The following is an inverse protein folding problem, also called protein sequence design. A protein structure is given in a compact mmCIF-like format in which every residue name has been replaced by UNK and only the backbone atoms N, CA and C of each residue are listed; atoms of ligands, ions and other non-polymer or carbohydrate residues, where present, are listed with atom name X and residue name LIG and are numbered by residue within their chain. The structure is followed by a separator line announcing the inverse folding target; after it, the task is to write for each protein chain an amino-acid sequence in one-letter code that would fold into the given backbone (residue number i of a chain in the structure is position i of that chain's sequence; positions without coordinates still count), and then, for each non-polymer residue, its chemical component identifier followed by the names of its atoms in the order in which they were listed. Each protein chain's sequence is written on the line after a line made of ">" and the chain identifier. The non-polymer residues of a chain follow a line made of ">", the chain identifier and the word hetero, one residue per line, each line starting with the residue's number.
data_IF_895584923105
#
_entry.id   IF_895584923105
#
_cell.length_a   1.000
_cell.length_b   1.000
_cell.length_c   1.000
_cell.angle_alpha   90.00
_cell.angle_beta   90.00
_cell.angle_gamma   90.00
#
_symmetry.space_group_name_H-M   'P 1'
#
loop_
_entity.id
_entity.type
_entity.pdbx_description
1 polymer ?
#
# COMPACT_ATOMS: atom_id res chain seq x y z
N UNK A 1 0.12 8.66 -40.47
CA UNK A 1 0.07 9.72 -40.98
C UNK A 1 0.61 10.67 -39.83
N UNK A 2 2.03 11.34 -40.07
CA UNK A 2 1.98 12.65 -39.09
C UNK A 2 1.00 13.56 -39.10
N UNK A 3 0.89 13.74 -37.81
CA UNK A 3 -0.25 14.94 -36.75
C UNK A 3 0.24 16.33 -37.20
N UNK A 4 -0.73 16.91 -38.03
CA UNK A 4 -0.36 18.04 -37.99
C UNK A 4 0.00 19.12 -36.85
N UNK A 5 1.23 19.93 -36.99
CA UNK A 5 1.72 20.78 -36.04
C UNK A 5 0.74 21.79 -35.23
N UNK A 6 -0.07 21.92 -36.17
CA UNK A 6 -1.24 23.37 -35.54
C UNK A 6 -2.19 22.48 -34.87
N UNK A 7 -2.48 21.34 -34.75
CA UNK A 7 -3.13 21.11 -33.50
C UNK A 7 -2.57 20.57 -32.03
N UNK A 8 -1.53 20.51 -32.00
CA UNK A 8 -0.65 20.46 -31.10
C UNK A 8 -0.55 21.64 -30.25
N UNK A 9 -0.18 22.30 -30.51
CA UNK A 9 -0.23 24.14 -29.81
C UNK A 9 -1.15 24.48 -29.47
N UNK A 10 -2.65 23.88 -30.27
CA UNK A 10 -3.90 24.61 -29.37
C UNK A 10 -4.18 23.44 -28.32
N UNK A 11 -3.53 22.70 -28.36
CA UNK A 11 -4.01 21.70 -26.75
C UNK A 11 -3.05 22.28 -26.08
N UNK A 12 -1.68 22.94 -25.63
CA UNK A 12 -1.26 23.63 -25.14
C UNK A 12 -1.82 24.81 -24.68
N UNK A 13 -2.95 25.43 -25.34
CA UNK A 13 -2.97 26.78 -25.28
C UNK A 13 -4.41 26.64 -24.52
N UNK A 14 -5.23 25.57 -24.52
CA UNK A 14 -6.14 25.62 -23.97
C UNK A 14 -5.73 25.06 -22.67
N UNK A 15 -4.88 23.97 -22.31
CA UNK A 15 -4.87 23.88 -20.83
C UNK A 15 -4.16 25.08 -20.08
N UNK A 16 -3.30 25.65 -20.93
CA UNK A 16 -2.60 26.85 -20.45
C UNK A 16 -3.73 28.02 -19.31
N UNK A 17 -4.69 28.42 -21.12
CA UNK A 17 -5.63 29.22 -20.54
C UNK A 17 -6.47 28.69 -19.42
N UNK A 18 -7.17 27.45 -19.73
CA UNK A 18 -7.71 26.89 -18.10
C UNK A 18 -7.65 27.04 -17.25
N UNK A 19 -6.28 26.60 -16.56
CA UNK A 19 -5.49 26.90 -15.36
C UNK A 19 -5.43 28.37 -15.27
N UNK A 20 -4.94 29.52 -16.57
CA UNK A 20 -5.08 30.46 -15.77
C UNK A 20 -6.21 31.90 -15.40
N UNK A 21 -7.50 30.95 -15.92
CA UNK A 21 -8.70 31.80 -15.50
C UNK A 21 -8.96 31.74 -13.83
N UNK A 22 -8.75 30.84 -12.93
CA UNK A 22 -8.92 31.53 -11.60
C UNK A 22 -7.92 32.44 -10.98
N UNK A 23 -6.84 32.89 -11.62
CA UNK A 23 -6.07 33.41 -11.08
C UNK A 23 -6.54 35.41 -11.80
N UNK A 24 -7.54 35.16 -13.34
CA UNK A 24 -8.14 36.21 -13.66
C UNK A 24 -9.20 36.77 -12.92
N UNK A 25 -10.15 35.74 -11.74
CA UNK A 25 -11.03 35.74 -11.94
C UNK A 25 -10.59 36.81 -9.73
N UNK A 26 -9.72 36.18 -9.20
CA UNK A 26 -8.48 37.04 -8.33
C UNK A 26 -8.49 38.55 -8.85
N UNK A 27 -8.16 38.78 -9.78
CA UNK A 27 -7.26 39.98 -10.30
C UNK A 27 -8.51 41.24 -10.94
N UNK A 28 -9.28 40.47 -11.49
CA UNK A 28 -10.97 41.03 -12.10
C UNK A 28 -12.19 41.09 -11.32
N UNK A 29 -12.15 39.90 -10.70
CA UNK A 29 -13.77 39.82 -10.37
C UNK A 29 -13.56 39.62 -8.78
N UNK A 30 -12.45 40.26 -7.48
CA UNK A 30 -12.50 40.06 -6.54
C UNK A 30 -12.52 38.34 -5.50
N UNK A 31 -12.05 37.56 -6.31
CA UNK A 31 -12.40 36.31 -5.81
C UNK A 31 -11.36 35.87 -4.52
N UNK A 32 -11.47 35.65 -3.32
CA UNK A 32 -11.25 35.25 -2.15
C UNK A 32 -10.44 34.23 -2.56
N UNK A 33 -8.63 34.64 -2.01
CA UNK A 33 -7.39 33.70 -2.59
C UNK A 33 -7.30 32.77 -2.14
N UNK A 34 -8.01 32.48 -0.43
CA UNK A 34 -8.36 31.11 0.02
C UNK A 34 -9.44 30.31 -0.02
N UNK A 35 -10.47 30.83 -0.70
CA UNK A 35 -11.28 30.12 -0.90
C UNK A 35 -10.73 29.42 -2.80
N UNK A 36 -9.89 29.93 -3.23
CA UNK A 36 -9.30 29.36 -4.62
C UNK A 36 -8.62 28.20 -3.73
N UNK A 37 -7.43 28.50 -3.06
CA UNK A 37 -6.74 27.74 -2.52
C UNK A 37 -7.29 26.30 -1.90
N UNK A 38 -8.59 26.61 -1.23
CA UNK A 38 -9.22 25.45 -0.70
C UNK A 38 -9.90 24.62 -1.59
N UNK A 39 -10.30 25.42 -2.69
CA UNK A 39 -10.74 24.69 -4.05
C UNK A 39 -9.52 23.40 -4.72
N UNK A 40 -8.31 24.19 -4.92
CA UNK A 40 -7.63 23.35 -5.75
C UNK A 40 -6.98 22.29 -4.46
N UNK A 41 -7.51 22.48 -3.04
CA UNK A 41 -6.57 21.62 -2.20
C UNK A 41 -7.71 20.26 -2.32
N UNK A 42 -9.12 20.45 -2.66
CA UNK A 42 -10.29 19.77 -2.88
C UNK A 42 -9.92 18.83 -4.29
N UNK A 43 -9.29 19.58 -5.17
CA UNK A 43 -9.07 19.26 -6.55
C UNK A 43 -7.61 17.80 -6.27
N UNK A 44 -7.18 18.47 -5.61
CA UNK A 44 -5.62 17.56 -5.48
C UNK A 44 -6.10 16.14 -4.77
N UNK A 45 -6.79 16.65 -3.56
CA UNK A 45 -7.59 15.38 -2.88
C UNK A 45 -8.09 14.71 -3.60
N UNK A 46 -9.10 14.87 -4.16
CA UNK A 46 -10.01 14.12 -5.02
C UNK A 46 -9.26 13.67 -6.34
N UNK A 47 -8.31 14.40 -7.24
CA UNK A 47 -7.58 13.55 -7.93
C UNK A 47 -6.72 12.67 -7.45
N UNK A 48 -6.18 12.80 -6.57
CA UNK A 48 -5.59 11.41 -5.56
C UNK A 48 -6.49 10.61 -5.06
N UNK A 49 -7.76 10.79 -4.70
CA UNK A 49 -8.27 9.30 -4.48
C UNK A 49 -9.15 8.56 -5.73
N UNK A 50 -9.42 9.33 -6.86
CA UNK A 50 -9.71 8.73 -8.06
C UNK A 50 -8.58 8.26 -8.75
N UNK A 51 -7.12 8.89 -8.67
CA UNK A 51 -5.93 8.15 -9.29
C UNK A 51 -5.07 7.43 -8.71
N UNK A 52 -6.01 7.06 -7.20
CA UNK A 52 -5.32 5.58 -6.62
C UNK A 52 -6.64 4.53 -7.07
N UNK A 53 -8.07 4.96 -7.16
CA UNK A 53 -8.60 3.98 -7.50
C UNK A 53 -8.33 3.67 -9.08
N UNK A 54 -8.25 4.41 -9.98
CA UNK A 54 -7.63 4.07 -11.60
C UNK A 54 -6.61 3.22 -11.17
N UNK A 55 -5.45 3.20 -10.32
CA UNK A 55 -4.17 2.62 -10.49
C UNK A 55 -4.78 1.14 -9.90
N UNK A 56 -5.87 0.77 -9.21
CA UNK A 56 -6.14 -0.49 -9.00
C UNK A 56 -6.35 -1.33 -9.86
N UNK A 57 -6.75 -0.85 -11.31
CA UNK A 57 -7.28 -1.54 -12.61
C UNK A 57 -6.26 -1.33 -13.35
N UNK A 58 -4.94 -0.83 -13.57
CA UNK A 58 -3.97 -0.67 -14.66
C UNK A 58 -3.28 -2.07 -14.49
N UNK A 59 -3.16 -1.79 -16.02
CA UNK A 59 -2.78 -3.21 -16.55
C UNK A 59 -1.21 -3.78 -16.30
N UNK A 60 -0.73 -2.80 -17.24
CA UNK A 60 1.39 -2.90 -17.01
C UNK A 60 1.53 -2.67 -15.50
N UNK A 61 2.65 -3.74 -15.20
CA UNK A 61 3.35 -3.50 -14.24
C UNK A 61 3.95 -2.54 -13.99
N UNK A 62 4.33 -1.86 -12.65
CA UNK A 62 5.20 -0.77 -12.79
C UNK A 62 6.09 -1.37 -12.21
N UNK A 63 7.75 -0.66 -12.43
CA UNK A 63 9.22 -0.96 -12.10
C UNK A 63 9.12 -0.72 -10.39
N UNK A 64 10.04 -1.30 -9.91
CA UNK A 64 9.94 -1.18 -8.18
C UNK A 64 11.23 -0.28 -8.38
N UNK A 65 11.21 0.09 -7.00
CA UNK A 65 12.52 1.39 -7.02
C UNK A 65 12.74 0.55 -5.61
N UNK A 66 14.37 0.24 -5.71
CA UNK A 66 15.38 -0.78 -5.09
C UNK A 66 15.36 -0.03 -3.78
N UNK A 67 15.29 -0.72 -2.82
CA UNK A 67 15.06 -0.36 -1.31
C UNK A 67 14.02 0.34 -0.89
N UNK A 68 13.04 0.65 -1.59
CA UNK A 68 11.63 1.04 -1.27
C UNK A 68 11.19 0.10 -0.99
N UNK A 69 10.35 -0.18 0.64
CA UNK A 69 9.24 -0.56 1.33
C UNK A 69 8.01 -0.36 1.38
N UNK A 70 7.34 -0.92 0.26
CA UNK A 70 5.57 -0.61 0.30
C UNK A 70 4.81 -1.54 1.50
N UNK A 71 3.66 -1.00 1.39
CA UNK A 71 2.90 -1.41 2.27
C UNK A 71 2.53 -2.43 1.55
N UNK A 72 2.14 -3.69 2.41
CA UNK A 72 2.23 -4.60 1.57
C UNK A 72 2.66 -5.38 0.49
N UNK A 73 3.85 -5.29 0.29
CA UNK A 73 4.86 -5.35 -0.71
C UNK A 73 5.21 -7.11 -0.75
N UNK A 74 4.45 -7.84 -0.32
CA UNK A 74 4.34 -8.86 -0.94
C UNK A 74 3.32 -9.47 -2.14
N UNK A 75 2.25 -8.64 -1.87
CA UNK A 75 1.21 -8.83 -3.03
C UNK A 75 1.70 -7.88 -4.76
N UNK A 76 3.24 -7.19 -4.58
CA UNK A 76 3.86 -6.90 -5.41
C UNK A 76 3.79 -7.61 -7.05
N UNK A 77 4.61 -8.45 -6.77
CA UNK A 77 4.64 -9.91 -7.41
C UNK A 77 3.17 -10.81 -7.39
N UNK A 78 2.24 -10.58 -7.58
CA UNK A 78 0.76 -11.32 -8.05
C UNK A 78 0.78 -10.76 -9.35
N UNK A 79 0.42 -12.01 -9.74
CA UNK A 79 -0.05 -11.97 -11.42
C UNK A 79 -1.39 -11.91 -11.74
N UNK A 80 -2.03 -11.46 -12.68
CA UNK A 80 -3.36 -11.85 -12.98
C UNK A 80 -4.58 -10.67 -12.24
N UNK A 81 -5.54 -10.63 -12.42
CA UNK A 81 -6.55 -9.50 -12.16
C UNK A 81 -7.94 -10.72 -11.65
N UNK A 82 -8.31 -9.92 -10.75
CA UNK A 82 -9.91 -10.01 -10.16
C UNK A 82 -11.05 -9.29 -10.50
N UNK A 83 -12.20 -9.88 -11.26
CA UNK A 83 -13.04 -8.90 -11.81
C UNK A 83 -14.39 -9.03 -10.91
N UNK A 84 -14.36 -7.97 -10.14
CA UNK A 84 -15.37 -8.09 -8.82
C UNK A 84 -16.51 -8.04 -9.30
N UNK A 85 -16.57 -7.20 -10.35
CA UNK A 85 -17.97 -7.12 -11.27
C UNK A 85 -17.75 -7.06 -12.74
N UNK A 86 -18.46 -8.20 -13.22
CA UNK A 86 -18.52 -8.24 -15.20
C UNK A 86 -18.46 -6.64 -15.85
N UNK A 87 -18.90 -5.87 -15.60
CA UNK A 87 -19.01 -4.18 -15.71
C UNK A 87 -17.50 -3.26 -15.39
N UNK A 88 -16.88 -4.02 -14.62
CA UNK A 88 -15.51 -3.52 -14.38
C UNK A 88 -14.55 -4.07 -14.75
N UNK A 89 -13.47 -3.37 -15.11
CA UNK A 89 -12.42 -3.82 -15.34
C UNK A 89 -11.41 -4.94 -14.96
N UNK A 90 -10.70 -5.73 -14.31
CA UNK A 90 -10.16 -6.50 -13.15
C UNK A 90 -9.34 -5.11 -12.35
N UNK A 91 -9.57 -6.07 -11.08
CA UNK A 91 -8.60 -5.52 -10.29
C UNK A 91 -6.69 -5.75 -10.63
N UNK A 92 -6.16 -5.42 -10.41
CA UNK A 92 -4.21 -5.73 -10.13
C UNK A 92 -4.06 -6.18 -8.61
N UNK A 93 -4.34 -7.40 -7.93
CA UNK A 93 -3.52 -6.83 -6.62
C UNK A 93 -2.37 -6.58 -6.08
N UNK A 94 -1.41 -6.40 -7.22
CA UNK A 94 -0.20 -6.17 -7.59
C UNK A 94 0.30 -4.61 -7.50
N UNK A 95 -1.09 -3.90 -7.54
CA UNK A 95 -0.91 -2.24 -7.43
C UNK A 95 -1.62 -1.88 -6.38
N UNK A 96 -2.13 -2.45 -5.55
CA UNK A 96 -2.32 -2.19 -3.73
C UNK A 96 -1.39 -1.59 -3.49
N UNK A 97 0.22 -2.22 -3.23
CA UNK A 97 1.11 -1.68 -2.21
C UNK A 97 1.19 -0.09 -3.02
N UNK A 98 1.54 -0.05 -3.92
CA UNK A 98 1.85 1.38 -4.24
C UNK A 98 0.55 2.27 -3.98
N UNK A 99 -0.66 1.90 -4.47
CA UNK A 99 -1.64 2.92 -4.27
C UNK A 99 -2.07 3.56 -2.60
N UNK A 100 -1.77 2.20 -1.85
CA UNK A 100 -1.68 2.29 -0.36
C UNK A 100 -0.28 3.01 -0.22
N UNK A 101 0.84 3.27 -0.36
CA UNK A 101 1.84 4.17 -0.38
C UNK A 101 1.47 5.32 -0.21
N UNK A 102 0.98 5.74 -1.65
CA UNK A 102 0.86 7.00 -2.06
C UNK A 102 -0.14 7.55 -1.09
N UNK A 103 -1.85 6.47 -0.36
CA UNK A 103 -2.90 7.50 0.55
C UNK A 103 -1.86 7.36 1.42
N UNK A 104 -0.97 6.51 1.93
CA UNK A 104 0.02 6.93 3.39
C UNK A 104 0.35 7.76 3.67
N UNK A 105 1.00 8.27 2.84
CA UNK A 105 1.54 9.51 2.36
C UNK A 105 0.85 10.77 2.68
N UNK A 106 -0.27 10.36 2.24
CA UNK A 106 -1.65 11.54 2.03
C UNK A 106 -1.95 11.50 3.59
N UNK A 107 -2.38 10.94 4.06
CA UNK A 107 -3.27 10.24 5.19
C UNK A 107 -2.03 10.95 6.72
N UNK A 108 -1.01 10.56 6.73
CA UNK A 108 -0.31 10.26 7.21
C UNK A 108 0.70 12.07 7.52
N UNK A 109 0.66 12.44 6.37
CA UNK A 109 1.62 13.47 6.33
C UNK A 109 0.63 14.55 5.55
N UNK A 110 0.28 14.89 4.70
CA UNK A 110 -0.72 15.81 3.98
C UNK A 110 -1.69 16.28 4.88
N UNK A 111 -2.43 15.50 5.17
CA UNK A 111 -4.03 15.69 6.04
C UNK A 111 -3.91 16.12 7.47
N UNK A 112 -2.30 15.80 8.28
CA UNK A 112 -2.06 16.14 9.63
C UNK A 112 -1.47 17.36 9.62
N UNK A 113 -1.04 18.07 8.49
CA UNK A 113 -0.09 19.25 8.05
C UNK A 113 -1.42 20.11 7.95
N UNK A 114 -2.42 20.06 7.13
CA UNK A 114 -3.28 20.87 6.52
C UNK A 114 -4.33 20.72 7.54
N UNK A 115 -4.79 19.87 8.43
CA UNK A 115 -5.22 20.17 10.00
C UNK A 115 -4.86 21.10 10.69
N UNK A 116 -3.31 21.16 10.82
CA UNK A 116 -2.86 21.91 11.69
C UNK A 116 -2.75 23.42 11.11
N UNK A 117 -2.44 23.58 10.13
CA UNK A 117 -2.85 25.13 9.04
C UNK A 117 -4.21 25.48 9.73
N UNK A 118 -5.04 24.80 9.11
CA UNK A 118 -6.51 25.03 10.04
C UNK A 118 -6.66 25.46 10.97
N UNK A 119 -6.21 24.97 12.02
CA UNK A 119 -6.25 24.78 13.73
C UNK A 119 -5.77 26.29 14.11
N UNK A 120 -4.40 26.58 13.14
CA UNK A 120 -3.90 27.59 13.62
C UNK A 120 -3.45 28.79 13.07
N UNK A 121 -4.65 28.49 11.94
CA UNK A 121 -4.06 29.95 10.76
C UNK A 121 -5.46 30.41 10.65
N UNK A 122 -5.98 31.07 10.87
CA UNK A 122 -7.65 31.90 10.62
C UNK A 122 -8.16 32.40 8.85
N UNK A 123 -8.29 30.95 8.49
CA UNK A 123 -8.77 31.08 7.28
C UNK A 123 -9.77 31.48 6.88
N UNK A 124 -10.26 32.58 6.25
CA UNK A 124 -11.34 32.87 6.06
C UNK A 124 -12.56 32.31 4.74
N UNK A 125 -12.70 30.95 5.23
CA UNK A 125 -12.95 29.96 4.17
C UNK A 125 -14.77 30.59 3.82
N UNK A 126 -15.12 31.33 3.08
CA UNK A 126 -17.03 31.53 2.86
C UNK A 126 -17.27 30.58 1.78
N UNK A 127 -18.00 29.33 2.63
CA UNK A 127 -18.62 28.29 1.65
C UNK A 127 -20.08 28.99 0.86
N UNK A 128 -19.61 29.66 0.14
CA UNK A 128 -20.63 30.46 -0.56
C UNK A 128 -21.19 28.93 -1.55
N UNK A 129 -22.68 29.50 -2.25
CA UNK A 129 -22.96 28.17 -3.00
C UNK A 129 -22.17 28.31 -4.43
N UNK A 130 -20.75 29.07 -4.67
CA UNK A 130 -20.52 29.21 -5.96
C UNK A 130 -19.60 28.07 -5.48
N UNK A 131 -18.92 28.34 -4.66
CA UNK A 131 -17.77 27.19 -4.72
C UNK A 131 -18.23 26.09 -4.22
N UNK A 132 -19.68 25.70 -3.72
CA UNK A 132 -20.07 24.17 -3.71
C UNK A 132 -20.24 23.75 -5.08
N UNK A 133 -20.89 24.61 -5.79
CA UNK A 133 -20.87 24.36 -7.44
C UNK A 133 -19.91 24.07 -7.76
N UNK A 134 -18.85 25.32 -7.85
CA UNK A 134 -17.54 24.61 -8.56
C UNK A 134 -16.94 23.39 -7.85
N UNK A 135 -16.47 23.09 -6.78
CA UNK A 135 -16.33 21.89 -6.40
C UNK A 135 -17.51 20.78 -6.76
N UNK A 136 -18.50 20.90 -6.86
CA UNK A 136 -19.30 19.65 -7.34
C UNK A 136 -19.29 19.61 -9.15
N UNK A 137 -18.78 20.33 -9.84
CA UNK A 137 -18.77 20.38 -11.36
C UNK A 137 -17.18 19.78 -11.49
N UNK A 138 -16.35 20.09 -10.92
CA UNK A 138 -14.97 19.56 -10.57
C UNK A 138 -15.04 18.19 -10.42
N UNK A 139 -15.81 17.95 -9.21
CA UNK A 139 -15.85 16.03 -8.98
C UNK A 139 -16.47 15.86 -10.24
N UNK A 140 -17.70 16.19 -10.73
CA UNK A 140 -18.58 15.58 -12.00
C UNK A 140 -17.89 15.44 -12.95
N UNK A 141 -16.54 16.35 -13.61
CA UNK A 141 -15.41 16.12 -14.52
C UNK A 141 -14.84 14.88 -13.99
N UNK A 142 -14.06 15.24 -13.41
CA UNK A 142 -13.15 13.87 -13.01
C UNK A 142 -14.20 12.53 -12.65
N UNK A 143 -15.03 12.41 -12.39
CA UNK A 143 -16.37 11.46 -12.79
C UNK A 143 -16.47 11.15 -13.77
N UNK A 144 -16.59 12.21 -14.60
CA UNK A 144 -16.98 11.59 -16.27
C UNK A 144 -15.74 10.99 -16.99
N UNK A 145 -14.62 11.95 -17.00
CA UNK A 145 -12.93 11.54 -17.26
C UNK A 145 -13.18 10.13 -16.77
N UNK A 146 -13.13 9.49 -15.59
CA UNK A 146 -13.05 8.11 -15.08
C UNK A 146 -13.67 7.26 -15.72
N UNK A 147 -14.71 7.73 -16.37
CA UNK A 147 -15.88 6.45 -16.60
C UNK A 147 -15.75 6.71 -18.28
N UNK A 148 -15.88 7.76 -18.90
CA UNK A 148 -15.45 7.82 -20.62
C UNK A 148 -14.13 8.05 -20.99
N UNK A 149 -13.26 8.35 -20.56
CA UNK A 149 -11.57 8.40 -20.97
C UNK A 149 -10.87 7.24 -20.46
N UNK A 150 -10.84 6.68 -19.03
CA UNK A 150 -10.26 5.51 -18.39
C UNK A 150 -10.87 4.13 -18.80
N UNK A 151 -12.13 4.33 -18.54
CA UNK A 151 -12.69 2.85 -18.23
C UNK A 151 -13.27 2.74 -19.74
N UNK A 152 -13.99 3.70 -20.53
CA UNK A 152 -14.66 3.90 -22.05
C UNK A 152 -13.69 3.54 -23.11
N UNK A 153 -12.07 4.59 -23.22
CA UNK A 153 -11.23 3.73 -23.96
C UNK A 153 -10.42 2.94 -23.39
N UNK A 154 -10.86 2.27 -22.22
CA UNK A 154 -9.52 0.93 -22.41
C UNK A 154 -8.31 1.54 -21.39
N UNK A 155 -8.04 3.06 -21.53
CA UNK A 155 -6.84 2.93 -21.08
C UNK A 155 -6.11 2.44 -19.88
N UNK A 156 -6.80 1.91 -18.96
CA UNK A 156 -6.28 0.72 -17.82
C UNK A 156 -5.09 0.08 -18.70
N UNK A 157 -5.25 -0.77 -19.79
CA UNK A 157 -4.45 -1.51 -20.71
C UNK A 157 -3.16 -1.09 -21.04
N UNK A 158 -2.92 -0.17 -21.05
CA UNK A 158 -1.67 0.80 -21.87
C UNK A 158 -0.59 1.54 -20.46
N UNK A 159 -1.83 1.37 -19.64
CA UNK A 159 -0.83 2.45 -18.40
C UNK A 159 -0.56 1.82 -17.57
N UNK A 160 0.64 1.88 -16.55
CA UNK A 160 0.82 1.19 -15.03
C UNK A 160 0.55 2.18 -14.01
N UNK A 161 0.04 1.41 -13.15
CA UNK A 161 0.03 2.07 -11.60
C UNK A 161 0.63 3.64 -11.27
N UNK A 162 2.47 3.27 -11.05
CA UNK A 162 3.14 4.39 -11.01
C UNK A 162 2.78 5.44 -12.08
N UNK A 163 2.55 5.63 -13.15
CA UNK A 163 2.24 6.65 -14.12
C UNK A 163 0.76 7.11 -13.68
N UNK A 164 0.00 6.28 -13.63
CA UNK A 164 -1.04 6.81 -13.00
C UNK A 164 -0.98 7.91 -12.04
N UNK A 165 -0.26 7.49 -11.26
CA UNK A 165 -0.46 8.61 -9.59
C UNK A 165 1.17 9.37 -9.51
N UNK A 166 1.78 9.34 -10.78
CA UNK A 166 2.85 10.49 -10.73
C UNK A 166 2.65 11.73 -10.73
N UNK A 167 1.75 12.37 -11.77
CA UNK A 167 1.12 13.71 -11.70
C UNK A 167 0.66 14.03 -10.32
N UNK A 168 -0.70 13.26 -9.85
CA UNK A 168 -1.25 13.51 -8.83
C UNK A 168 -0.13 13.71 -7.38
N UNK A 169 1.04 13.10 -7.61
CA UNK A 169 1.67 12.27 -6.43
C UNK A 169 2.66 13.89 -6.50
N UNK A 170 3.67 14.90 -7.96
CA UNK A 170 3.65 15.68 -7.93
C UNK A 170 3.48 16.94 -7.79
N UNK A 171 1.86 17.07 -8.34
CA UNK A 171 0.88 18.08 -8.05
C UNK A 171 0.71 18.34 -6.62
N UNK A 172 0.80 17.15 -5.06
CA UNK A 172 0.26 17.45 -4.42
C UNK A 172 2.05 18.02 -3.68
N UNK A 173 2.72 17.42 -3.67
CA UNK A 173 4.11 18.00 -3.12
C UNK A 173 4.31 19.29 -3.24
N UNK A 174 3.92 19.65 -4.65
CA UNK A 174 4.20 21.11 -4.99
C UNK A 174 2.95 21.98 -4.55
N UNK A 175 2.15 21.35 -3.91
CA UNK A 175 0.69 22.36 -3.33
C UNK A 175 1.66 22.36 -1.93
N UNK A 176 1.81 21.06 -1.16
CA UNK A 176 2.99 21.04 0.17
C UNK A 176 3.46 22.27 0.17
N UNK A 177 4.44 22.26 -0.57
CA UNK A 177 5.78 23.44 -0.91
C UNK A 177 5.27 25.10 -0.64
N UNK A 178 4.07 25.13 -1.71
CA UNK A 178 3.63 26.49 -1.61
C UNK A 178 2.65 26.64 -0.29
N UNK A 179 1.83 25.62 0.09
CA UNK A 179 1.17 26.26 1.11
C UNK A 179 2.27 26.35 2.57
N UNK A 180 3.62 25.65 2.89
CA UNK A 180 4.31 25.81 4.07
C UNK A 180 5.01 27.35 3.67
N UNK A 181 4.99 27.49 2.05
CA UNK A 181 5.53 29.22 1.64
C UNK A 181 4.27 30.36 2.02
N UNK A 182 3.23 29.83 2.21
CA UNK A 182 2.51 30.85 2.43
C UNK A 182 1.91 30.90 3.32
N UNK A 183 2.25 29.60 4.80
CA UNK A 183 2.66 30.05 6.02
C UNK A 183 2.94 31.31 6.86
N UNK A 184 3.88 31.54 6.08
CA UNK A 184 5.11 32.36 6.61
C UNK A 184 4.66 33.96 6.18
N UNK A 185 3.71 33.81 4.78
CA UNK A 185 3.54 35.30 4.12
C UNK A 185 2.34 36.02 4.56
N UNK A 186 2.61 37.21 4.76
CA UNK A 186 1.45 38.39 4.44
C UNK A 186 0.64 38.37 3.99
N UNK A 187 -0.62 38.80 3.57
CA UNK A 187 -1.61 38.90 2.66
C UNK A 187 -1.60 39.24 1.25
N UNK A 188 -0.63 39.94 0.99
CA UNK A 188 0.51 40.06 -0.29
C UNK A 188 0.61 39.42 -1.17
N UNK A 189 1.56 37.98 0.04
CA UNK A 189 1.90 36.90 -0.26
C UNK A 189 1.19 35.57 -0.69
N UNK A 190 -0.43 35.93 -0.27
CA UNK A 190 -1.26 34.84 -0.49
C UNK A 190 -1.49 34.34 -2.46
N UNK A 191 -1.69 36.31 -3.23
CA UNK A 191 -1.48 35.61 -4.47
C UNK A 191 -0.22 35.98 -4.85
N UNK A 192 0.72 35.55 -4.34
CA UNK A 192 1.99 35.03 -4.90
C UNK A 192 2.05 33.46 -4.75
N UNK A 193 1.45 32.86 -4.04
CA UNK A 193 1.06 31.48 -3.41
C UNK A 193 0.41 30.80 -4.72
N UNK A 194 -0.74 31.35 -4.67
CA UNK A 194 -1.28 31.26 -5.69
C UNK A 194 -0.83 31.36 -7.07
N UNK A 195 -0.50 32.22 -7.31
CA UNK A 195 0.85 32.35 -8.43
C UNK A 195 1.20 31.35 -8.91
N UNK A 196 2.54 30.82 -8.23
CA UNK A 196 2.97 29.96 -7.86
C UNK A 196 3.08 28.44 -8.29
N UNK A 197 1.52 27.92 -7.55
CA UNK A 197 0.67 26.97 -7.63
C UNK A 197 0.02 27.00 -8.74
N UNK A 198 -0.85 27.86 -9.66
CA UNK A 198 -1.47 28.02 -11.05
C UNK A 198 -0.30 27.77 -11.98
N UNK A 199 1.15 28.37 -11.76
CA UNK A 199 2.36 28.24 -12.49
C UNK A 199 2.89 26.49 -12.52
N UNK A 200 2.68 26.02 -11.48
CA UNK A 200 3.82 24.57 -11.12
C UNK A 200 2.14 23.66 -11.42
N UNK A 201 1.11 23.94 -11.21
CA UNK A 201 -0.30 22.81 -11.89
C UNK A 201 -0.47 22.94 -13.37
N UNK A 202 -0.13 24.54 -13.94
CA UNK A 202 -0.15 24.48 -15.33
C UNK A 202 1.31 23.55 -16.05
N UNK A 203 2.46 23.90 -15.49
CA UNK A 203 3.64 22.86 -15.83
C UNK A 203 3.44 21.40 -16.22
N UNK A 204 2.72 21.06 -14.77
CA UNK A 204 2.24 19.41 -14.61
C UNK A 204 1.39 19.38 -15.58
N UNK A 205 0.52 20.05 -16.12
CA UNK A 205 -0.89 19.23 -16.88
C UNK A 205 -0.71 19.28 -18.09
N UNK A 206 0.20 20.85 -18.85
CA UNK A 206 1.28 20.30 -20.14
C UNK A 206 2.11 19.63 -20.57
N UNK A 207 2.84 18.82 -19.25
CA UNK A 207 3.57 18.20 -19.57
C UNK A 207 3.24 16.55 -19.44
N UNK A 208 2.41 16.78 -19.14
CA UNK A 208 1.40 15.04 -18.99
C UNK A 208 0.41 14.85 -20.00
N UNK A 209 -0.11 15.99 -20.35
CA UNK A 209 -1.21 15.68 -21.50
C UNK A 209 -1.21 16.30 -22.43
N UNK A 210 0.07 17.19 -22.97
CA UNK A 210 0.14 17.66 -24.36
C UNK A 210 1.01 16.62 -24.64
N UNK A 211 1.81 16.65 -25.76
CA UNK A 211 2.93 16.06 -26.96
C UNK A 211 3.81 16.83 -27.76
N UNK A 212 3.39 18.55 -26.88
CA UNK A 212 4.12 19.69 -27.63
C UNK A 212 5.19 19.89 -27.38
N UNK A 213 6.42 20.79 -27.73
CA UNK A 213 7.33 21.28 -27.72
C UNK A 213 7.43 21.56 -25.96
N UNK A 214 6.85 22.30 -25.59
CA UNK A 214 6.49 22.41 -24.12
C UNK A 214 6.73 21.37 -23.28
N UNK A 215 5.79 20.78 -23.15
CA UNK A 215 5.50 19.64 -22.77
C UNK A 215 6.77 18.66 -22.83
N UNK A 216 7.52 19.00 -23.74
CA UNK A 216 8.81 17.28 -23.91
C UNK A 216 10.16 18.50 -23.25
N UNK A 217 10.04 19.53 -23.34
CA UNK A 217 11.27 20.41 -22.31
C UNK A 217 11.13 20.22 -21.03
N UNK A 218 9.76 20.27 -20.54
CA UNK A 218 9.33 19.93 -19.05
C UNK A 218 9.49 18.50 -18.29
N UNK A 219 9.45 17.72 -19.35
CA UNK A 219 9.38 16.29 -19.05
C UNK A 219 10.70 16.23 -19.11
N UNK A 220 11.67 16.75 -19.82
CA UNK A 220 13.08 16.23 -19.42
C UNK A 220 13.78 17.26 -18.58
N UNK A 221 13.17 18.27 -17.56
CA UNK A 221 13.54 19.45 -16.26
C UNK A 221 13.00 17.96 -15.28
N UNK A 222 11.41 17.10 -15.35
CA UNK A 222 11.20 16.51 -14.43
C UNK A 222 12.03 15.08 -14.37
N UNK A 223 12.24 14.53 -15.21
CA UNK A 223 13.01 13.28 -15.38
C UNK A 223 14.96 13.57 -15.31
N UNK A 224 15.13 15.08 -15.04
CA UNK A 224 16.09 15.36 -14.26
C UNK A 224 16.10 15.41 -13.11
N UNK A 225 15.12 16.04 -13.01
CA UNK A 225 14.92 15.94 -10.82
C UNK A 225 14.55 14.96 -10.37
N UNK A 226 13.87 13.60 -11.22
CA UNK A 226 13.42 12.59 -10.60
C UNK A 226 14.66 11.75 -10.54
N UNK A 227 15.87 11.71 -9.68
CA UNK A 227 17.25 11.51 -10.20
C UNK A 227 16.97 10.21 -10.16
N UNK A 228 18.14 9.63 -10.91
CA UNK A 228 18.23 8.08 -11.23
C UNK A 228 18.12 7.42 -10.29
N UNK A 229 17.11 6.95 -10.34
CA UNK A 229 16.54 5.71 -9.39
C UNK A 229 16.60 4.62 -9.97
N UNK A 230 17.63 3.41 -9.70
CA UNK A 230 17.29 2.03 -10.45
C UNK A 230 16.05 1.78 -10.54
N UNK A 231 15.47 1.56 -11.38
CA UNK A 231 14.17 0.51 -11.92
C UNK A 231 14.44 -0.62 -12.41
N UNK A 232 13.73 -1.53 -11.39
CA UNK A 232 13.63 -2.66 -11.49
C UNK A 232 12.41 -3.36 -12.89
N UNK A 233 12.98 -3.93 -13.90
CA UNK A 233 11.97 -4.13 -15.07
C UNK A 233 10.34 -5.25 -14.25
N UNK A 234 9.49 -4.85 -14.72
CA UNK A 234 7.86 -5.96 -14.41
C UNK A 234 8.87 -7.57 -15.09
N UNK A 235 8.58 -8.26 -14.35
CA UNK A 235 9.05 -9.91 -14.96
C UNK A 235 8.12 -10.18 -15.95
N UNK A 236 8.69 -10.76 -16.60
CA UNK A 236 7.52 -11.41 -17.84
C UNK A 236 6.24 -12.51 -16.88
N UNK A 237 5.40 -12.78 -17.15
CA UNK A 237 4.52 -13.52 -17.20
C UNK A 237 5.11 -15.26 -17.36
N UNK A 238 5.52 -15.70 -16.40
CA UNK A 238 5.89 -17.22 -16.72
C UNK A 238 4.63 -18.20 -17.86
N UNK A 239 4.93 -18.13 -19.60
CA UNK A 239 4.24 -18.88 -20.14
C UNK A 239 3.55 -20.59 -19.22
N UNK A 240 2.76 -20.97 -18.91
CA UNK A 240 1.73 -21.98 -18.65
C UNK A 240 2.31 -22.99 -19.87
N UNK A 241 3.14 -24.11 -18.95
CA UNK A 241 3.00 -25.73 -19.97
C UNK A 241 1.84 -25.94 -20.63
N UNK A 242 1.34 -26.44 -21.54
CA UNK A 242 1.18 -27.04 -22.62
C UNK A 242 0.38 -28.58 -21.96
N UNK A 243 0.93 -28.95 -21.50
CA UNK A 243 0.96 -30.35 -20.85
C UNK A 243 -0.55 -30.09 -19.67
N UNK A 244 -1.46 -31.29 -19.59
CA UNK A 244 -2.44 -32.06 -18.93
C UNK A 244 -1.97 -31.68 -17.49
N UNK A 245 -3.03 -31.17 -16.73
CA UNK A 245 -3.20 -31.38 -15.31
C UNK A 245 -2.77 -32.58 -14.96
N UNK A 246 -1.52 -33.44 -14.31
CA UNK A 246 -1.69 -34.58 -13.90
C UNK A 246 -2.11 -35.14 -12.43
N UNK A 247 -1.75 -34.03 -11.74
CA UNK A 247 -2.10 -34.04 -10.35
C UNK A 247 -2.25 -32.32 -9.52
N UNK A 248 -3.53 -32.12 -8.62
CA UNK A 248 -3.42 -30.85 -8.02
C UNK A 248 -3.57 -31.01 -6.24
N UNK A 249 -3.44 -30.42 -6.04
CA UNK A 249 -3.38 -29.50 -4.38
C UNK A 249 -3.87 -28.38 -3.99
N UNK A 250 -5.27 -28.63 -3.56
CA UNK A 250 -6.12 -27.58 -3.63
C UNK A 250 -5.89 -26.76 -1.78
N UNK A 251 -5.40 -25.59 -1.44
CA UNK A 251 -5.15 -25.10 0.10
C UNK A 251 -6.04 -24.98 0.68
N UNK A 252 -6.18 -25.39 1.85
CA UNK A 252 -7.59 -24.99 2.33
C UNK A 252 -7.36 -23.84 3.02
N UNK A 253 -8.71 -23.15 3.22
CA UNK A 253 -9.04 -21.38 3.92
C UNK A 253 -8.34 -21.18 5.50
N UNK A 254 -8.49 -22.72 5.67
CA UNK A 254 -8.41 -22.92 7.46
C UNK A 254 -6.89 -23.11 7.49
N UNK A 255 -6.61 -24.23 6.85
CA UNK A 255 -4.75 -23.90 6.99
C UNK A 255 -3.88 -22.48 6.81
N UNK A 256 -4.58 -21.64 5.65
CA UNK A 256 -4.37 -20.47 5.12
C UNK A 256 -4.53 -19.24 6.77
N UNK A 257 -5.79 -19.26 7.28
CA UNK A 257 -6.40 -18.29 8.15
C UNK A 257 -4.89 -18.80 9.77
N UNK A 258 -4.89 -20.36 9.84
CA UNK A 258 -3.51 -20.54 10.88
C UNK A 258 -2.40 -20.15 10.42
N UNK A 259 -2.02 -20.40 9.11
CA UNK A 259 -0.92 -20.42 8.91
C UNK A 259 -0.59 -18.40 8.88
N UNK A 260 -1.59 -17.61 8.59
CA UNK A 260 -1.20 -15.98 9.13
C UNK A 260 -1.22 -15.37 10.37
N UNK A 261 -1.12 -16.44 11.45
CA UNK A 261 -1.14 -16.32 12.98
C UNK A 261 0.71 -15.28 13.01
N UNK A 262 1.25 -16.56 12.17
CA UNK A 262 2.90 -15.55 12.01
C UNK A 262 2.86 -13.87 11.93
N UNK A 263 1.88 -13.72 10.73
CA UNK A 263 2.25 -12.27 9.72
C UNK A 263 1.38 -11.54 11.16
N UNK A 264 0.44 -12.02 12.06
CA UNK A 264 -0.28 -11.28 12.68
C UNK A 264 0.52 -10.60 13.78
N UNK A 265 0.92 -11.65 14.65
CA UNK A 265 2.29 -11.91 15.58
C UNK A 265 3.28 -10.21 14.75
N UNK A 266 3.64 -10.85 13.79
CA UNK A 266 5.01 -9.67 13.08
C UNK A 266 4.30 -8.85 12.80
N UNK A 267 2.99 -8.19 12.82
CA UNK A 267 1.92 -6.76 12.34
C UNK A 267 1.94 -5.96 13.43
N UNK A 268 1.79 -7.10 14.90
CA UNK A 268 1.79 -6.58 16.02
C UNK A 268 2.87 -5.66 16.67
N UNK A 269 4.27 -6.55 15.98
CA UNK A 269 5.36 -6.08 16.86
C UNK A 269 5.47 -4.85 15.43
N UNK A 270 5.06 -4.81 14.52
CA UNK A 270 5.51 -3.37 13.56
C UNK A 270 5.62 -2.41 14.49
N UNK A 271 6.47 -1.24 14.26
CA UNK A 271 6.69 -0.16 14.85
C UNK A 271 5.08 1.03 15.18
N UNK A 272 4.52 1.03 13.73
CA UNK A 272 3.27 1.61 13.88
C UNK A 272 1.97 1.15 14.66
N UNK A 273 1.93 -0.47 14.35
CA UNK A 273 1.20 -0.81 14.75
C UNK A 273 1.10 -0.67 16.41
N UNK A 274 2.58 -1.08 17.17
CA UNK A 274 2.98 -0.37 18.73
C UNK A 274 2.44 0.48 18.96
N UNK A 275 2.83 1.86 18.32
CA UNK A 275 2.85 2.94 18.57
C UNK A 275 0.81 2.86 18.75
N UNK A 276 0.82 2.63 17.84
CA UNK A 276 -0.94 2.65 18.16
C UNK A 276 -1.60 1.71 18.76
N UNK A 277 -1.46 1.17 19.24
CA UNK A 277 -1.82 -0.01 20.21
C UNK A 277 -1.66 0.81 22.20
N UNK A 278 -0.27 1.15 21.81
CA UNK A 278 0.34 2.13 22.60
C UNK A 278 -0.78 3.04 23.31
N UNK A 279 -1.24 3.90 21.88
CA UNK A 279 -1.84 5.03 22.08
C UNK A 279 -3.18 4.70 22.56
N UNK A 280 -3.98 3.61 22.16
CA UNK A 280 -5.38 2.98 22.08
C UNK A 280 -5.13 2.54 23.93
N UNK A 281 -4.30 2.35 24.44
CA UNK A 281 -4.16 1.82 25.85
C UNK A 281 -4.29 2.84 26.63
N UNK A 282 -3.00 4.34 25.84
CA UNK A 282 -3.08 5.38 27.01
C UNK A 282 -4.72 6.16 26.81
N UNK A 283 -5.49 6.18 26.20
CA UNK A 283 -6.93 7.09 25.41
C UNK A 283 -7.78 5.99 26.63
N UNK A 284 -7.53 4.75 26.44
CA UNK A 284 -8.56 3.79 27.35
C UNK A 284 -8.05 4.39 28.95
N UNK A 285 -6.84 4.43 29.45
CA UNK A 285 -6.25 4.80 30.76
C UNK A 285 -6.68 6.47 30.87
N UNK A 286 -6.69 7.36 30.40
CA UNK A 286 -7.14 8.52 30.67
C UNK A 286 -8.38 8.95 30.22
N UNK A 287 -9.40 7.85 29.87
CA UNK A 287 -11.00 7.86 29.92
C UNK A 287 -11.51 9.09 28.32
N UNK A 288 -10.34 8.65 27.50
CA UNK A 288 -10.78 9.34 26.06
C UNK A 288 -11.85 7.62 25.41
N UNK A 289 -12.37 8.14 25.59
CA UNK A 289 -13.33 6.57 25.18
C UNK A 289 -13.53 6.63 23.55
N UNK A 290 -13.56 7.46 22.81
CA UNK A 290 -13.65 8.10 21.38
C UNK A 290 -12.51 7.77 20.57
N UNK A 291 -11.46 8.30 21.18
CA UNK A 291 -9.98 8.07 20.49
C UNK A 291 -9.32 6.64 20.92
N UNK A 292 -10.05 5.70 21.95
CA UNK A 292 -9.94 4.26 22.02
C UNK A 292 -10.60 3.54 21.22
N UNK A 293 -11.68 4.04 20.87
CA UNK A 293 -12.45 3.18 19.76
C UNK A 293 -11.96 3.50 18.51
N UNK A 294 -11.69 4.70 18.08
CA UNK A 294 -11.57 4.71 16.91
C UNK A 294 -9.32 4.16 16.95
N UNK A 295 -8.84 4.36 17.33
CA UNK A 295 -7.86 3.71 17.12
C UNK A 295 -7.89 1.86 17.54
N UNK A 296 -8.91 1.20 17.97
CA UNK A 296 -9.58 -0.07 18.28
C UNK A 296 -10.24 -0.29 16.56
N UNK A 297 -10.56 0.60 16.10
CA UNK A 297 -11.39 0.31 14.64
C UNK A 297 -10.35 0.20 13.56
N UNK A 298 -9.28 1.09 13.68
CA UNK A 298 -7.98 1.15 12.68
C UNK A 298 -6.86 -0.13 13.05
N UNK A 299 -6.76 -0.52 14.45
CA UNK A 299 -6.12 -1.83 14.74
C UNK A 299 -6.80 -3.14 13.79
N UNK A 300 -7.90 -3.10 14.05
CA UNK A 300 -9.12 -4.02 13.10
C UNK A 300 -9.11 -4.30 11.99
N UNK A 301 -8.94 -2.88 11.57
CA UNK A 301 -9.10 -2.68 9.87
C UNK A 301 -7.47 -3.15 9.35
N UNK A 302 -6.49 -2.79 10.27
CA UNK A 302 -5.01 -2.72 9.79
C UNK A 302 -4.98 -4.34 9.78
N UNK A 303 -5.09 -4.90 10.84
CA UNK A 303 -5.37 -6.50 10.95
C UNK A 303 -5.80 -7.33 9.75
N UNK A 304 -7.21 -6.80 9.46
CA UNK A 304 -8.09 -7.51 8.43
C UNK A 304 -6.99 -7.37 7.22
N UNK A 305 -6.75 -6.18 7.19
CA UNK A 305 -6.04 -5.97 5.80
C UNK A 305 -4.97 -6.94 5.59
N UNK A 306 -3.96 -7.10 6.73
CA UNK A 306 -2.89 -8.18 6.51
C UNK A 306 -3.22 -9.85 6.81
N UNK A 307 -4.22 -9.86 7.37
CA UNK A 307 -5.09 -11.61 7.51
C UNK A 307 -5.33 -11.91 5.63
N UNK A 308 -6.14 -10.47 4.60
CA UNK A 308 -6.61 -10.54 3.49
C UNK A 308 -5.54 -10.53 2.42
N UNK A 309 -4.28 -9.87 3.03
CA UNK A 309 -3.40 -9.99 1.80
C UNK A 309 -2.42 -11.56 1.72
N UNK A 310 -2.55 -11.99 2.94
CA UNK A 310 -2.05 -13.33 2.99
C UNK A 310 -3.00 -14.48 2.77
N UNK A 311 -4.58 -14.39 2.82
CA UNK A 311 -5.44 -14.97 2.38
C UNK A 311 -5.05 -14.49 0.94
N UNK A 312 -5.08 -13.94 -0.21
CA UNK A 312 -5.13 -13.73 -0.84
C UNK A 312 -3.07 -14.24 -2.07
N UNK A 313 -2.42 -13.98 -0.67
CA UNK A 313 -1.17 -14.90 -1.65
C UNK A 313 -1.25 -16.31 -1.74
N UNK A 314 -2.03 -16.94 -0.69
CA UNK A 314 -1.92 -18.28 -0.36
C UNK A 314 -3.05 -19.38 -0.43
N UNK A 315 -4.32 -18.36 -0.30
CA UNK A 315 -5.81 -19.24 -0.21
C UNK A 315 -6.22 -19.36 -1.56
N UNK A 316 -6.18 -18.55 -2.60
CA UNK A 316 -6.53 -18.42 -4.20
C UNK A 316 -5.51 -19.55 -4.68
N UNK A 317 -4.71 -20.25 -4.03
CA UNK A 317 -3.72 -21.03 -5.09
C UNK A 317 -4.27 -22.18 -5.01
N UNK A 318 -3.73 -22.92 -6.28
CA UNK A 318 -3.93 -24.15 -6.74
C UNK A 318 -2.62 -24.62 -6.89
N UNK A 319 -1.91 -25.94 -6.27
CA UNK A 319 -0.78 -26.62 -7.29
C UNK A 319 -1.19 -27.44 -7.43
N UNK A 320 -0.40 -27.48 -9.21
CA UNK A 320 -0.55 -28.22 -10.33
C UNK A 320 0.79 -28.97 -10.48
N UNK A 321 0.67 -30.47 -10.27
CA UNK A 321 1.45 -30.89 -11.53
C UNK A 321 1.43 -31.19 -12.91
N UNK A 322 2.31 -30.68 -13.98
CA UNK A 322 2.20 -30.65 -14.84
C UNK A 322 3.34 -31.06 -15.63
N UNK A 323 3.36 -32.63 -16.06
CA UNK A 323 4.69 -32.91 -16.58
C UNK A 323 5.92 -33.05 -15.45
N UNK A 324 7.22 -32.60 -15.86
CA UNK A 324 8.06 -32.00 -15.15
C UNK A 324 8.58 -30.96 -14.32
N UNK A 325 6.99 -30.07 -14.44
CA UNK A 325 7.12 -29.01 -13.47
C UNK A 325 5.82 -28.81 -12.90
N UNK A 326 6.29 -27.81 -11.74
CA UNK A 326 5.20 -27.36 -10.27
C UNK A 326 4.53 -26.31 -11.07
N UNK A 327 3.28 -25.92 -11.19
CA UNK A 327 2.87 -24.61 -10.98
C UNK A 327 1.89 -24.11 -9.89
N UNK A 328 1.99 -23.31 -9.49
CA UNK A 328 1.57 -22.62 -8.24
C UNK A 328 0.52 -21.71 -9.32
N UNK A 329 -0.76 -22.27 -9.60
CA UNK A 329 -2.07 -21.36 -9.90
C UNK A 329 -2.75 -20.45 -9.02
N UNK A 330 -3.27 -19.29 -9.82
CA UNK A 330 -4.01 -18.62 -8.49
C UNK A 330 -5.27 -18.84 -9.43
N UNK A 331 -6.39 -19.47 -8.84
CA UNK A 331 -7.76 -19.92 -9.07
C UNK A 331 -8.76 -18.40 -9.28
N UNK A 332 -8.17 -17.56 -8.46
CA UNK A 332 -9.09 -16.13 -7.82
C UNK A 332 -8.74 -15.27 -9.55
N UNK A 333 -7.16 -15.12 -9.52
CA UNK A 333 -6.79 -13.96 -10.31
C UNK A 333 -6.84 -14.66 -12.01
N UNK A 334 -6.89 -15.99 -11.90
CA UNK A 334 -6.94 -17.15 -13.16
C UNK A 334 -5.03 -16.61 -13.79
N UNK A 335 -4.55 -17.10 -13.31
CA UNK A 335 -2.84 -16.76 -13.91
C UNK A 335 -2.05 -17.52 -12.83
N UNK A 336 -0.72 -17.92 -13.52
CA UNK A 336 0.41 -18.72 -12.62
C UNK A 336 1.14 -17.40 -11.97
N UNK A 337 1.32 -18.29 -10.67
CA UNK A 337 2.04 -17.47 -9.97
C UNK A 337 3.50 -17.70 -10.11
N UNK A 338 3.98 -18.98 -10.12
CA UNK A 338 5.01 -19.13 -10.07
C UNK A 338 5.03 -21.09 -10.61
N UNK A 339 6.28 -20.95 -11.95
CA UNK A 339 6.75 -22.17 -12.13
C UNK A 339 7.84 -22.63 -12.30
N UNK A 340 8.25 -24.13 -11.70
CA UNK A 340 9.04 -24.69 -11.19
C UNK A 340 9.30 -26.16 -11.36
N UNK A 341 10.63 -26.56 -12.32
CA UNK A 341 10.81 -27.78 -12.50
C UNK A 341 11.35 -28.90 -11.57
N UNK A 342 10.75 -29.82 -11.51
CA UNK A 342 10.79 -30.02 -10.32
C UNK A 342 12.26 -31.56 -10.31
N UNK A 343 12.49 -31.27 -11.31
CA UNK A 343 13.73 -32.79 -11.35
C UNK A 343 15.23 -31.83 -11.45
N UNK A 344 15.03 -30.57 -11.41
CA UNK A 344 16.20 -30.01 -12.02
C UNK A 344 17.06 -29.44 -10.56
N UNK A 345 17.49 -27.85 -10.77
CA UNK A 345 18.07 -27.83 -9.88
C UNK A 345 17.21 -26.95 -8.73
N UNK A 346 15.80 -27.18 -8.94
CA UNK A 346 15.12 -26.41 -7.32
C UNK A 346 15.39 -27.54 -6.06
N UNK A 347 15.26 -26.78 -4.98
CA UNK A 347 15.50 -27.50 -4.06
C UNK A 347 14.52 -27.45 -3.31
N UNK A 348 13.20 -28.00 -2.46
CA UNK A 348 12.53 -28.37 -2.11
C UNK A 348 12.60 -29.04 -0.24
N UNK A 349 12.48 -28.18 0.75
CA UNK A 349 12.74 -28.05 2.15
C UNK A 349 11.57 -27.79 2.94
N UNK A 350 11.32 -28.34 4.03
CA UNK A 350 9.85 -28.30 4.95
C UNK A 350 10.57 -27.15 5.27
N UNK A 351 9.57 -25.68 5.70
CA UNK A 351 9.94 -25.21 6.55
C UNK A 351 8.86 -25.18 8.09
N UNK A 352 9.67 -25.68 8.77
CA UNK A 352 8.86 -25.37 10.03
C UNK A 352 8.63 -24.50 10.69
N UNK A 353 7.75 -23.71 10.29
CA UNK A 353 7.01 -22.38 10.60
C UNK A 353 6.45 -23.25 12.11
N UNK A 354 6.52 -21.77 12.74
CA UNK A 354 5.60 -21.74 14.11
C UNK A 354 4.37 -21.84 13.80
N UNK A 355 3.49 -21.48 13.11
CA UNK A 355 2.14 -21.95 12.87
C UNK A 355 2.28 -23.44 12.09
N UNK A 356 3.13 -23.91 11.53
CA UNK A 356 2.54 -25.35 11.21
C UNK A 356 3.19 -26.26 12.46
N UNK A 357 3.99 -25.84 13.20
CA UNK A 357 3.81 -26.84 14.31
C UNK A 357 2.51 -26.66 15.46
N UNK A 358 2.60 -25.44 15.78
CA UNK A 358 1.04 -25.10 16.18
C UNK A 358 -0.37 -25.94 16.09
N UNK A 359 -0.43 -25.97 14.18
CA UNK A 359 -1.48 -26.39 14.14
C UNK A 359 -1.53 -27.32 13.13
N UNK A 360 -0.39 -27.76 12.87
CA UNK A 360 -0.06 -29.27 12.15
C UNK A 360 -0.56 -28.44 10.89
N UNK A 361 0.18 -27.71 10.24
CA UNK A 361 0.30 -27.26 8.68
C UNK A 361 1.45 -27.19 8.45
N UNK A 362 1.38 -27.30 6.85
CA UNK A 362 2.71 -27.32 6.54
C UNK A 362 3.17 -26.68 5.42
N UNK A 363 4.25 -26.35 5.20
CA UNK A 363 4.97 -24.94 3.99
C UNK A 363 6.30 -25.50 3.69
N UNK A 364 6.64 -25.53 2.15
CA UNK A 364 7.78 -25.50 1.59
C UNK A 364 8.38 -24.51 1.37
N UNK A 365 9.38 -24.41 1.36
CA UNK A 365 10.86 -23.57 1.01
C UNK A 365 11.18 -23.88 -0.20
N UNK A 366 10.85 -23.44 -1.74
CA UNK A 366 11.36 -23.92 -2.87
C UNK A 366 12.22 -22.63 -3.30
N UNK A 367 13.76 -23.52 -3.19
CA UNK A 367 14.71 -22.65 -3.77
C UNK A 367 15.19 -22.32 -5.14
N UNK A 368 16.19 -21.32 -5.41
CA UNK A 368 16.60 -21.57 -7.30
C UNK A 368 15.66 -21.84 -8.36
N UNK A 369 14.47 -20.89 -7.57
CA UNK A 369 13.38 -20.77 -8.93
C UNK A 369 14.16 -19.68 -9.85
N UNK A 370 13.82 -19.94 -11.18
CA UNK A 370 14.50 -19.09 -12.55
C UNK A 370 12.83 -17.90 -12.57
N UNK A 371 12.94 -17.28 -12.81
CA UNK A 371 12.16 -15.90 -13.05
C UNK A 371 11.20 -15.75 -12.16
N UNK A 372 11.96 -15.59 -11.10
CA UNK A 372 11.19 -14.85 -9.26
C UNK A 372 11.98 -13.85 -9.43
N UNK A 373 11.40 -12.84 -8.04
CA UNK A 373 12.34 -11.33 -7.82
C UNK A 373 13.21 -12.25 -7.05
N UNK A 374 12.64 -13.11 -6.37
CA UNK A 374 13.78 -13.61 -5.15
C UNK A 374 14.15 -14.94 -5.89
N UNK A 375 14.78 -15.64 -5.80
CA UNK A 375 15.10 -17.13 -6.03
C UNK A 375 14.49 -17.83 -5.01
N UNK A 376 13.44 -17.73 -4.55
CA UNK A 376 12.68 -18.55 -3.28
C UNK A 376 11.46 -18.00 -3.44
N UNK A 377 10.83 -19.31 -3.74
CA UNK A 377 9.06 -19.19 -3.34
C UNK A 377 8.60 -20.32 -1.93
N UNK A 378 7.51 -19.73 -1.45
CA UNK A 378 7.11 -20.65 -0.75
C UNK A 378 5.65 -21.64 -1.18
N UNK A 379 5.40 -22.62 -1.24
CA UNK A 379 4.57 -23.37 -1.08
C UNK A 379 3.79 -23.70 0.02
N UNK A 380 2.52 -24.06 0.10
CA UNK A 380 1.56 -23.41 1.08
C UNK A 380 1.22 -22.63 2.01
N UNK A 381 0.59 -22.48 3.31
CA UNK A 381 0.46 -23.63 3.88
C UNK A 381 -0.37 -24.30 3.37
N UNK A 382 -0.02 -26.00 3.75
CA UNK A 382 -1.13 -27.17 3.37
C UNK A 382 -1.66 -27.69 4.51
N UNK A 383 -2.84 -28.41 4.54
CA UNK A 383 -3.47 -29.14 5.64
C UNK A 383 -2.52 -30.23 5.94
N UNK A 384 -2.33 -30.97 4.99
CA UNK A 384 -1.22 -32.23 5.23
C UNK A 384 0.02 -31.76 3.83
N UNK A 385 0.82 -32.00 4.16
CA UNK A 385 2.07 -31.97 3.78
C UNK A 385 2.89 -33.08 3.35
N UNK A 386 2.63 -34.29 4.34
CA UNK A 386 2.93 -35.63 3.44
C UNK A 386 2.28 -35.65 2.22
N UNK A 387 0.84 -35.71 2.36
CA UNK A 387 -0.24 -36.10 1.48
C UNK A 387 -0.10 -35.30 0.53
N UNK A 388 0.56 -33.97 0.45
CA UNK A 388 0.98 -33.27 -0.69
C UNK A 388 1.70 -33.37 -1.60
N UNK A 389 3.19 -33.73 -0.97
CA UNK A 389 4.50 -34.24 -1.26
C UNK A 389 3.91 -35.22 -2.25
N UNK A 390 3.38 -36.51 -1.37
CA UNK A 390 3.14 -37.69 -2.60
C UNK A 390 2.23 -37.34 -3.78
N UNK A 391 1.18 -36.68 -3.34
CA UNK A 391 0.53 -36.47 -4.44
C UNK A 391 0.55 -35.66 -5.52
N UNK A 392 1.98 -34.69 -5.33
CA UNK A 392 2.44 -34.36 -6.44
C UNK A 392 4.23 -34.27 -6.63
N UNK A 393 4.09 -35.70 -6.11
CA UNK A 393 5.67 -36.37 -6.52
C UNK A 393 7.18 -35.24 -6.33
N UNK A 394 6.97 -34.91 -4.86
CA UNK A 394 8.02 -33.91 -5.10
C UNK A 394 9.45 -34.34 -4.21
N UNK A 395 10.01 -34.27 -4.41
CA UNK A 395 11.85 -34.83 -4.19
C UNK A 395 11.98 -33.76 -3.23
N UNK A 396 11.83 -34.26 -1.69
CA UNK A 396 11.77 -33.15 -0.67
C UNK A 396 12.91 -33.73 0.10
N UNK A 397 13.73 -33.21 0.30
CA UNK A 397 14.64 -33.36 1.56
C UNK A 397 13.92 -33.50 3.28
N UNK A 398 14.07 -34.51 3.45
CA UNK A 398 13.66 -34.42 5.33
C UNK A 398 14.82 -33.69 6.10
N UNK A 399 14.80 -32.33 6.62
CA UNK A 399 15.47 -31.86 7.54
C UNK A 399 14.55 -31.80 8.79
N UNK A 400 15.75 -32.53 9.92
CA UNK A 400 14.44 -33.32 11.21
C UNK A 400 14.32 -31.78 11.94
N UNK A 401 12.78 -32.15 12.41
CA UNK A 401 12.30 -31.09 13.44
C UNK A 401 13.69 -30.65 14.49
N UNK A 402 13.58 -29.00 14.62
CA UNK A 402 14.25 -28.71 16.03
C UNK A 402 13.88 -29.39 16.86
N UNK A 403 15.11 -29.68 18.01
CA UNK A 403 14.64 -30.02 19.36
C UNK A 403 14.05 -29.46 19.77
N UNK A 404 12.54 -30.20 20.67
CA UNK A 404 11.60 -29.10 21.63
C UNK A 404 12.68 -29.13 23.16
N UNK A 405 12.60 -28.23 23.42
CA UNK A 405 13.17 -27.54 24.83
C UNK A 405 12.33 -27.00 25.60
N UNK A 406 11.69 -28.22 26.68
CA UNK A 406 10.04 -27.49 27.37
C UNK A 406 10.79 -26.54 28.32
N UNK A 407 12.10 -26.56 28.90
CA UNK A 407 12.93 -25.44 29.99
C UNK A 407 12.75 -24.30 29.15
N UNK A 408 13.76 -24.06 28.16
CA UNK A 408 13.46 -22.80 27.00
C UNK A 408 12.16 -22.38 26.88
N UNK A 409 11.07 -23.12 26.38
CA UNK A 409 9.75 -22.63 26.84
C UNK A 409 9.05 -22.16 27.86
N UNK A 410 9.24 -22.74 28.96
CA UNK A 410 8.80 -22.66 30.22
C UNK A 410 9.70 -21.48 31.24
N UNK A 411 10.27 -21.04 30.54
CA UNK A 411 11.43 -20.12 31.28
C UNK A 411 11.73 -18.27 30.01
N UNK A 412 10.84 -18.72 28.67
CA UNK A 412 10.52 -17.67 28.32
C UNK A 412 9.03 -17.55 28.50
N UNK A 413 8.09 -17.86 28.71
CA UNK A 413 6.67 -17.86 29.32
C UNK A 413 6.72 -17.31 30.30
N UNK A 414 7.61 -17.67 31.29
CA UNK A 414 7.53 -16.81 32.89
C UNK A 414 8.14 -15.32 32.98
N UNK A 415 8.83 -15.23 32.36
CA UNK A 415 9.54 -14.18 32.09
C UNK A 415 8.59 -13.44 30.83
N UNK A 416 8.09 -13.64 30.10
CA UNK A 416 7.19 -12.60 29.43
C UNK A 416 6.16 -12.64 30.23
N UNK A 417 5.31 -13.33 31.29
CA UNK A 417 4.33 -13.06 32.21
C UNK A 417 5.13 -12.19 33.46
N UNK A 418 6.25 -11.85 33.67
CA UNK A 418 6.50 -11.25 34.61
C UNK A 418 6.78 -9.89 33.85
N UNK A 419 7.51 -9.92 33.23
CA UNK A 419 7.66 -8.30 32.30
C UNK A 419 6.28 -7.85 31.92
N UNK A 420 5.05 -8.77 30.93
CA UNK A 420 3.90 -8.20 31.09
C UNK A 420 3.21 -7.15 32.51
N UNK A 421 2.92 -8.26 33.68
CA UNK A 421 2.45 -8.01 35.06
C UNK A 421 3.38 -6.39 35.50
N UNK A 422 4.20 -6.33 35.53
CA UNK A 422 4.80 -5.68 36.19
C UNK A 422 4.43 -4.43 35.72
N UNK A 423 4.27 -3.99 34.16
CA UNK A 423 3.56 -2.60 33.51
C UNK A 423 2.11 -2.83 33.93
N UNK A 424 1.38 -3.46 33.81
CA UNK A 424 -0.15 -3.82 34.13
C UNK A 424 -0.36 -3.08 35.72
N UNK A 425 0.64 -4.09 36.66
CA UNK A 425 0.36 -4.07 38.05
C UNK A 425 0.63 -1.40 38.33
N UNK A 426 1.58 -1.51 37.67
CA UNK A 426 1.78 -0.09 37.74
C UNK A 426 1.06 0.75 37.04
N UNK A 427 0.27 0.28 36.05
CA UNK A 427 -0.84 1.13 35.42
C UNK A 427 -2.30 0.88 36.21
N UNK A 428 -2.77 -0.14 37.00
CA UNK A 428 -3.49 -0.46 37.71
C UNK A 428 -4.00 0.28 38.99
N UNK A 429 -2.47 1.03 39.30
CA UNK A 429 -2.17 2.15 40.44
C UNK A 429 -3.37 3.43 40.59
N UNK A 430 -3.92 3.33 41.51
CA UNK A 430 -4.73 4.12 41.59
C UNK A 430 -4.13 5.96 41.97
N UNK A 431 -2.70 5.65 42.32
CA UNK A 431 -1.85 6.57 42.82
C UNK A 431 -1.37 7.28 41.65
N UNK A 432 -1.23 7.13 40.27
CA UNK A 432 -0.59 6.94 38.42
C UNK A 432 -1.85 8.25 37.99
N UNK A 433 -1.69 9.45 37.85
CA UNK A 433 -2.28 10.26 36.97
C UNK A 433 -2.48 9.93 36.10
N UNK A 434 -3.68 9.77 34.62
CA UNK A 434 -3.81 9.84 33.52
C UNK A 434 -2.71 10.58 32.85
N UNK A 435 -2.03 11.62 32.98
CA UNK A 435 -0.88 12.38 32.34
C UNK A 435 0.66 11.26 32.66
N UNK A 436 0.44 10.82 34.18
CA UNK A 436 1.49 9.68 34.28
C UNK A 436 1.64 8.28 33.56
N UNK A 437 0.40 8.14 33.65
CA UNK A 437 0.46 6.34 32.17
C UNK A 437 0.58 7.01 31.16
N UNK A 438 0.53 7.96 30.62
CA UNK A 438 1.00 8.72 29.28
C UNK A 438 2.43 8.59 28.55
N UNK A 439 2.96 9.29 29.81
CA UNK A 439 4.37 9.05 30.47
C UNK A 439 4.77 7.60 30.08
N UNK A 440 4.51 6.72 31.44
CA UNK A 440 5.13 5.97 31.59
C UNK A 440 5.05 4.73 30.07
N UNK A 441 3.85 5.08 29.52
CA UNK A 441 3.84 4.03 28.61
C UNK A 441 4.57 4.33 26.99
N UNK A 442 4.95 5.83 27.40
CA UNK A 442 5.52 6.39 25.86
C UNK A 442 6.99 5.71 25.77
N UNK A 443 7.58 5.93 27.69
CA UNK A 443 8.88 5.74 28.05
C UNK A 443 9.16 3.88 27.82
N UNK A 444 8.66 3.10 28.15
CA UNK A 444 8.62 2.09 28.78
C UNK A 444 7.51 0.77 28.04
N UNK A 445 6.77 1.12 27.44
CA UNK A 445 5.97 0.50 26.24
C UNK A 445 7.02 -0.20 25.44
N UNK A 446 7.51 0.50 24.46
CA UNK A 446 8.47 -0.33 23.01
C UNK A 446 9.41 -0.95 23.49
N UNK A 447 10.11 -0.50 24.48
CA UNK A 447 11.17 -1.91 25.67
C UNK A 447 10.69 -2.73 25.81
N UNK A 448 8.89 -2.91 26.63
CA UNK A 448 8.72 -4.35 26.78
C UNK A 448 7.80 -4.88 25.85
N UNK A 449 7.45 -4.42 24.90
CA UNK A 449 6.78 -5.05 23.49
C UNK A 449 7.86 -6.05 22.55
N UNK A 450 8.94 -5.04 22.53
CA UNK A 450 10.19 -5.64 21.89
C UNK A 450 10.90 -6.61 22.89
N UNK A 451 10.81 -6.58 24.04
CA UNK A 451 11.21 -7.54 25.05
C UNK A 451 10.61 -9.20 25.00
N UNK A 452 9.18 -8.75 25.40
CA UNK A 452 7.99 -9.34 25.78
C UNK A 452 7.81 -10.34 23.94
N UNK A 453 8.16 -9.73 22.76
CA UNK A 453 8.19 -10.42 21.14
C UNK A 453 9.17 -11.36 21.30
N UNK A 454 10.43 -10.91 21.74
CA UNK A 454 11.72 -11.80 21.28
C UNK A 454 11.64 -13.39 22.48
N UNK A 455 10.84 -13.07 23.53
CA UNK A 455 10.56 -14.00 24.44
C UNK A 455 9.59 -14.99 23.82
N UNK A 456 8.68 -14.17 23.31
CA UNK A 456 7.37 -15.20 22.63
C UNK A 456 7.88 -16.06 21.62
N UNK A 457 8.98 -15.56 20.68
CA UNK A 457 9.46 -15.60 19.50
C UNK A 457 10.32 -16.92 19.69
N UNK A 458 10.91 -16.85 21.07
CA UNK A 458 12.42 -17.88 21.31
C UNK A 458 11.28 -19.26 22.44
N UNK A 459 10.00 -18.88 23.00
CA UNK A 459 9.46 -19.64 23.41
C UNK A 459 8.67 -21.01 22.08
N UNK A 460 8.14 -20.27 21.12
CA UNK A 460 7.14 -20.57 20.14
C UNK A 460 8.67 -21.66 18.75
N UNK A 461 9.63 -20.73 19.28
CA UNK A 461 10.66 -21.78 18.04
C UNK A 461 11.53 -22.63 18.57
N UNK A 462 11.00 -22.74 19.95
CA UNK A 462 11.21 -24.23 20.44
C UNK A 462 10.13 -25.49 21.17
N UNK A 463 8.78 -24.95 21.18
CA UNK A 463 8.08 -25.76 20.95
C UNK A 463 7.94 -26.34 19.33
#
# INVERSE_FOLDING_TARGET
>A
MPSTPSRQSTSDLVIVSANLVPLIGVFSSGWNVWTLLVLYWIEAFSTVLLGTLKSLFAKQGSPDVIGQREPLHELRHKRGGWYPLQTLPPVYPRNVPFALSVLGIWGSTIVPITALVWATVDIPVVLSWEVSISTGVLLLAQLIEFRVDYLGTRKYEDVSAREILQQPTQLTVAMMLLGVIGLTATQSAGVAVLGGFVVVKTALSVSWESTGPIARSLQSIFDRLSADRELSRPQPEPDLPDEAVQARVVVSPQSVLLGSTSTILLTIFNRGVALLLIGVIAAIFTGHLVWSSVGLCVLVCVLAVRIGSYYLRYGTIEYQRRGDVLVAYDTLLNAPQWIVPVHSRARFEIKNAIPDRLFGTGTLRVSNVEATPTSTVQFGPVADLDQAIETLDLPVKHEGRPEQDPAVVGAALALALFFTGIPLMMLGSSQITGVEVVIILMMLAPFFIILIGVLLYAMLARI
#
